data_IF_187120388711
#
_entry.id   IF_187120388711
#
_cell.length_a   1.000
_cell.length_b   1.000
_cell.length_c   1.000
_cell.angle_alpha   90.00
_cell.angle_beta   90.00
_cell.angle_gamma   90.00
#
_symmetry.space_group_name_H-M   'P 1'
#
loop_
_entity.id
_entity.type
_entity.pdbx_description
1 polymer ?
#
# COMPACT_ATOMS: atom_id res chain seq x y z
N UNK A 1 4.00 -3.31 10.04
CA UNK A 1 4.03 -5.10 9.49
C UNK A 1 3.89 -5.46 11.59
N UNK A 2 4.69 -5.49 12.33
CA UNK A 2 4.45 -6.43 13.52
C UNK A 2 3.27 -6.09 14.31
N UNK A 3 2.62 -4.84 14.34
CA UNK A 3 1.42 -4.14 15.02
C UNK A 3 0.48 -4.67 14.57
N UNK A 4 0.12 -5.18 13.45
CA UNK A 4 -0.70 -5.31 12.43
C UNK A 4 -1.11 -6.87 12.86
N UNK A 5 -0.63 -7.76 13.64
CA UNK A 5 -0.63 -9.17 14.45
C UNK A 5 -1.72 -9.09 15.52
N UNK A 6 -1.86 -7.80 16.06
CA UNK A 6 -2.78 -7.44 17.41
C UNK A 6 -3.55 -6.52 17.07
N UNK A 7 -3.38 -6.18 16.08
CA UNK A 7 -4.70 -4.56 15.66
C UNK A 7 -5.08 -4.63 14.40
N UNK A 8 -5.91 -4.45 13.46
CA UNK A 8 -6.45 -3.85 12.79
C UNK A 8 -5.90 -2.75 12.04
N UNK A 9 -5.64 -2.30 10.79
CA UNK A 9 -4.94 -1.41 10.26
C UNK A 9 -5.47 -0.09 10.71
N UNK A 10 -7.25 0.07 10.85
CA UNK A 10 -7.98 1.22 11.00
C UNK A 10 -7.61 1.80 12.20
N UNK A 11 -6.76 0.80 13.34
CA UNK A 11 -6.81 1.43 14.16
C UNK A 11 -5.08 2.24 14.55
N UNK A 12 -4.31 2.10 13.22
CA UNK A 12 -2.79 2.33 13.20
C UNK A 12 -2.90 3.70 12.94
N UNK A 13 -2.68 4.80 13.37
CA UNK A 13 -1.88 6.01 13.24
C UNK A 13 -0.88 6.59 12.21
N UNK A 14 -0.95 6.50 11.09
CA UNK A 14 0.13 6.21 9.87
C UNK A 14 -0.14 7.74 8.89
N UNK A 15 0.99 8.42 9.52
CA UNK A 15 0.87 10.20 8.74
C UNK A 15 2.45 10.36 7.59
N UNK A 16 2.54 10.90 6.86
CA UNK A 16 3.47 10.82 5.76
C UNK A 16 4.00 12.48 6.33
N UNK A 17 5.12 12.21 7.13
CA UNK A 17 6.32 13.72 7.63
C UNK A 17 7.12 13.89 6.40
N UNK A 18 7.97 14.55 6.47
CA UNK A 18 8.95 15.49 6.13
C UNK A 18 10.33 14.19 6.45
N UNK A 19 10.67 14.17 4.85
CA UNK A 19 12.03 13.38 5.20
C UNK A 19 12.73 13.13 3.82
N UNK A 20 13.86 13.59 4.03
CA UNK A 20 14.99 13.39 3.12
C UNK A 20 15.60 12.18 2.19
N UNK A 21 15.57 10.99 3.28
CA UNK A 21 15.72 9.61 2.85
C UNK A 21 15.03 8.92 1.88
N UNK A 22 13.57 9.23 2.00
CA UNK A 22 12.74 8.50 0.70
C UNK A 22 11.61 9.35 -0.15
N UNK A 23 11.34 9.08 -1.18
CA UNK A 23 10.62 9.46 -2.28
C UNK A 23 9.16 9.83 -1.23
N UNK A 24 8.39 11.13 -1.70
CA UNK A 24 7.11 11.43 -0.81
C UNK A 24 5.75 9.77 -1.30
N UNK A 25 5.91 9.74 -2.94
CA UNK A 25 5.18 8.07 -2.99
C UNK A 25 5.65 7.12 -1.97
N UNK A 26 6.74 6.87 -1.78
CA UNK A 26 7.08 5.56 -0.56
C UNK A 26 6.56 5.80 0.48
N UNK A 27 6.59 7.27 0.64
CA UNK A 27 5.97 7.66 2.45
C UNK A 27 4.69 7.51 2.17
N UNK A 28 3.55 8.06 1.08
CA UNK A 28 2.27 7.74 1.18
C UNK A 28 2.17 6.36 0.87
N UNK A 29 2.70 5.11 0.06
CA UNK A 29 2.24 3.92 0.45
C UNK A 29 2.32 3.27 1.63
N UNK A 30 3.54 3.59 1.85
CA UNK A 30 3.69 3.14 3.47
C UNK A 30 2.14 3.34 5.06
N UNK A 31 2.26 5.04 4.39
CA UNK A 31 1.30 5.61 5.28
C UNK A 31 -0.09 5.11 4.96
N UNK A 32 -0.45 4.72 3.64
CA UNK A 32 -1.32 3.95 3.12
C UNK A 32 -2.54 3.07 3.56
N UNK A 33 -1.46 2.22 4.70
CA UNK A 33 -1.37 0.97 5.31
C UNK A 33 -1.63 1.43 6.88
N UNK A 34 -2.93 2.08 7.12
CA UNK A 34 -3.21 2.84 8.38
C UNK A 34 -4.34 3.94 8.50
N UNK A 35 -4.58 4.80 8.96
CA UNK A 35 -5.78 5.83 9.01
C UNK A 35 -5.13 6.86 7.36
N UNK A 36 -4.06 6.85 7.48
CA UNK A 36 -2.99 7.94 6.24
C UNK A 36 -3.80 9.20 6.89
N UNK A 37 -2.65 10.16 6.67
CA UNK A 37 -2.04 11.52 7.02
C UNK A 37 -1.05 12.53 6.36
N UNK A 38 -1.35 14.13 7.08
CA UNK A 38 -0.15 13.98 6.43
C UNK A 38 0.16 14.92 7.08
N UNK A 39 1.49 15.11 7.99
CA UNK A 39 2.33 15.61 9.07
C UNK A 39 3.78 16.61 8.33
N UNK A 40 3.29 17.26 7.75
CA UNK A 40 4.44 18.56 7.54
C UNK A 40 4.03 19.55 6.65
N UNK A 41 4.94 20.41 6.65
CA UNK A 41 4.32 22.03 6.16
C UNK A 41 4.19 21.92 4.56
N UNK A 42 2.80 22.18 4.17
CA UNK A 42 2.68 22.11 2.93
C UNK A 42 3.45 23.04 2.15
N UNK A 43 3.81 24.56 2.43
CA UNK A 43 4.13 25.60 1.81
C UNK A 43 5.66 24.81 1.44
N UNK A 44 6.31 23.71 1.56
CA UNK A 44 7.89 23.66 1.34
C UNK A 44 7.30 22.43 0.25
N UNK A 45 6.62 21.67 -0.29
CA UNK A 45 5.96 20.65 -1.14
C UNK A 45 6.65 21.66 -2.65
N UNK A 46 7.62 20.48 -3.19
CA UNK A 46 7.66 20.86 -4.58
C UNK A 46 6.75 20.44 -5.24
N UNK A 47 6.35 21.34 -6.59
CA UNK A 47 4.84 21.16 -7.55
C UNK A 47 5.18 19.58 -7.96
N UNK A 48 6.02 18.92 -8.01
CA UNK A 48 6.34 17.66 -8.69
C UNK A 48 5.59 16.60 -7.15
N UNK A 49 6.00 16.52 -5.93
CA UNK A 49 5.64 16.41 -4.43
C UNK A 49 4.12 16.34 -4.76
N UNK A 50 3.42 17.73 -4.85
CA UNK A 50 2.31 18.14 -5.01
C UNK A 50 0.87 16.94 -6.19
N UNK A 51 1.78 16.37 -7.41
CA UNK A 51 0.93 16.19 -8.10
C UNK A 51 0.94 14.47 -7.88
N UNK A 52 2.28 14.16 -6.92
CA UNK A 52 1.89 12.91 -6.72
C UNK A 52 0.80 12.59 -6.04
N UNK A 53 0.92 13.77 -4.90
CA UNK A 53 -0.20 13.90 -3.68
C UNK A 53 -1.74 13.72 -4.55
N UNK A 54 -1.89 14.43 -4.91
CA UNK A 54 -3.60 14.62 -5.90
C UNK A 54 -3.50 13.06 -6.62
N UNK A 55 -2.63 12.89 -7.27
CA UNK A 55 -2.79 11.08 -8.13
C UNK A 55 -2.85 10.23 -6.73
N UNK A 56 -2.42 10.45 -5.39
CA UNK A 56 -2.62 9.31 -4.50
C UNK A 56 -4.19 9.43 -3.84
N UNK A 57 -4.74 10.94 -3.76
CA UNK A 57 -5.91 10.99 -3.12
C UNK A 57 -6.96 9.98 -4.22
N UNK A 58 -6.73 10.11 -5.40
CA UNK A 58 -7.83 9.36 -6.38
C UNK A 58 -7.65 7.70 -6.12
N UNK A 59 -7.02 7.38 -5.53
CA UNK A 59 -6.13 5.80 -4.86
C UNK A 59 -7.18 5.77 -3.56
N UNK A 60 -6.57 6.71 -2.54
CA UNK A 60 -7.16 6.50 -1.61
C UNK A 60 -9.06 7.00 -1.70
N UNK A 61 -9.52 7.96 -2.06
CA UNK A 61 -11.05 7.45 -2.50
C UNK A 61 -11.28 6.46 -2.94
N UNK A 62 -10.76 5.73 -3.56
CA UNK A 62 -11.61 4.40 -4.43
C UNK A 62 -11.09 3.29 -3.66
N UNK A 63 -10.17 3.07 -2.88
CA UNK A 63 -9.41 2.07 -1.97
C UNK A 63 -9.63 2.11 -0.60
N UNK A 64 -9.63 3.15 0.18
CA UNK A 64 -8.85 3.06 1.51
C UNK A 64 -10.58 2.67 2.40
N UNK A 65 -11.63 3.18 2.14
CA UNK A 65 -12.28 3.01 3.52
C UNK A 65 -12.40 1.56 2.90
N UNK A 66 -12.71 0.80 1.57
CA UNK A 66 -13.64 -1.27 1.30
C UNK A 66 -12.39 -1.75 2.02
N UNK A 67 -10.92 -1.24 1.25
CA UNK A 67 -10.08 -2.27 1.95
C UNK A 67 -9.40 -2.27 2.72
N UNK A 68 -8.46 -0.80 3.41
CA UNK A 68 -7.85 -0.48 4.49
C UNK A 68 -8.26 -0.78 5.82
N UNK A 69 -9.03 0.76 5.90
CA UNK A 69 -10.22 0.64 7.03
C UNK A 69 -10.89 -0.50 7.31
N UNK A 70 -11.82 -1.45 6.06
CA UNK A 70 -13.00 -2.13 6.79
C UNK A 70 -12.56 -3.89 6.18
N UNK A 71 -11.42 -3.77 5.14
CA UNK A 71 -11.38 -5.23 4.60
C UNK A 71 -9.82 -5.94 5.25
N UNK A 72 -9.74 -6.69 4.93
CA UNK A 72 -9.35 -8.10 5.30
C UNK A 72 -7.23 -7.97 5.16
N UNK A 73 -6.74 -7.82 5.81
CA UNK A 73 -5.19 -7.91 5.61
C UNK A 73 -4.82 -9.28 5.53
N UNK A 74 -3.72 -9.58 4.22
CA UNK A 74 -2.98 -10.81 4.18
C UNK A 74 -1.65 -10.33 4.33
N UNK A 75 -0.69 -10.54 4.94
CA UNK A 75 1.08 -10.44 5.51
C UNK A 75 1.45 -11.79 4.46
N UNK A 76 2.06 -10.66 3.28
CA UNK A 76 1.94 -11.86 2.05
C UNK A 76 3.82 -12.33 1.99
N UNK A 77 4.62 -10.83 2.84
CA UNK A 77 6.33 -11.63 3.21
C UNK A 77 6.65 -10.86 4.56
N UNK A 78 7.40 -11.17 5.03
CA UNK A 78 7.74 -10.51 6.59
C UNK A 78 9.39 -9.62 6.50
N UNK A 79 9.53 -8.76 6.62
CA UNK A 79 10.68 -7.62 6.75
C UNK A 79 11.84 -7.89 7.28
N UNK A 80 11.41 -9.31 8.39
CA UNK A 80 12.35 -9.71 9.36
C UNK A 80 12.79 -11.08 8.73
N UNK A 81 12.40 -11.44 7.57
CA UNK A 81 12.73 -12.79 7.14
C UNK A 81 13.61 -12.94 5.45
N UNK A 82 13.18 -11.53 5.22
CA UNK A 82 13.66 -10.86 4.04
C UNK A 82 13.86 -9.68 3.69
N UNK A 83 14.17 -9.16 2.68
CA UNK A 83 14.76 -7.73 2.55
C UNK A 83 12.92 -6.80 2.07
N UNK A 84 12.08 -8.17 1.56
CA UNK A 84 10.73 -7.34 1.11
C UNK A 84 9.73 -7.55 2.36
N UNK A 85 8.94 -6.12 2.48
CA UNK A 85 7.41 -6.25 2.89
C UNK A 85 6.44 -6.12 2.04
N UNK A 86 6.03 -7.12 2.02
CA UNK A 86 4.53 -7.58 1.48
C UNK A 86 3.11 -7.65 2.20
N UNK A 87 2.20 -6.60 1.59
CA UNK A 87 1.09 -6.90 2.38
C UNK A 87 0.22 -6.66 1.66
N UNK A 88 -0.94 -7.21 1.56
CA UNK A 88 -2.63 -7.32 0.84
C UNK A 88 -3.48 -7.10 1.30
N UNK A 89 -4.30 -5.80 1.18
CA UNK A 89 -5.63 -5.67 1.85
C UNK A 89 -7.20 -5.73 0.31
N UNK A 90 -8.27 -6.94 1.10
CA UNK A 90 -8.88 -6.73 0.22
C UNK A 90 -10.15 -6.59 0.59
N UNK A 91 -11.18 -6.21 -0.18
CA UNK A 91 -12.43 -5.85 0.42
C UNK A 91 -13.19 -7.04 0.81
N UNK A 92 -14.33 -6.60 1.87
CA UNK A 92 -15.38 -7.58 2.65
C UNK A 92 -15.89 -8.67 0.80
N UNK A 93 -16.02 -7.54 0.40
CA UNK A 93 -16.52 -8.48 -0.99
C UNK A 93 -15.79 -8.71 -1.94
N UNK A 94 -14.48 -9.20 -1.56
CA UNK A 94 -13.67 -9.32 -2.59
C UNK A 94 -13.24 -8.56 -4.35
N UNK A 95 -13.89 -7.48 -4.51
CA UNK A 95 -14.31 -6.84 -5.43
C UNK A 95 -12.85 -6.14 -5.82
N UNK A 96 -12.14 -5.59 -4.53
CA UNK A 96 -11.29 -4.46 -4.68
C UNK A 96 -10.03 -5.30 -3.85
N UNK A 97 -8.26 -5.07 -4.71
CA UNK A 97 -7.66 -5.38 -3.30
C UNK A 97 -6.77 -4.42 -3.44
N UNK A 98 -5.73 -3.86 -2.48
CA UNK A 98 -4.55 -2.97 -2.76
C UNK A 98 -3.02 -4.09 -2.08
N UNK A 99 -2.25 -3.56 -3.22
CA UNK A 99 -1.17 -4.03 -2.52
C UNK A 99 0.32 -3.36 -2.37
N UNK A 100 0.88 -3.58 -1.43
CA UNK A 100 1.98 -3.05 -0.86
C UNK A 100 3.08 -3.90 -0.72
N UNK A 101 4.43 -3.84 -2.10
CA UNK A 101 5.26 -4.58 -1.84
C UNK A 101 6.37 -3.25 -2.41
N UNK A 102 7.26 -3.91 -1.36
CA UNK A 102 8.52 -3.24 -1.62
C UNK A 102 9.91 -3.82 -1.14
N UNK A 103 10.72 -3.39 -1.08
CA UNK A 103 12.01 -3.90 -0.90
C UNK A 103 12.83 -2.64 0.09
N UNK A 104 13.82 -2.86 1.53
CA UNK A 104 14.36 -2.01 2.28
C UNK A 104 15.64 -2.01 1.52
N UNK A 105 16.54 -2.48 0.99
CA UNK A 105 17.53 -2.36 0.51
C UNK A 105 17.92 -2.66 -1.11
N UNK A 106 18.46 -1.58 -2.06
CA UNK A 106 18.34 -1.69 -3.40
C UNK A 106 18.86 -3.41 -3.74
N UNK A 107 18.26 -3.83 -4.41
CA UNK A 107 18.86 -5.32 -5.17
C UNK A 107 18.93 -5.02 -6.56
N UNK A 108 19.68 -5.82 -7.09
CA UNK A 108 19.38 -6.06 -8.74
C UNK A 108 18.09 -6.22 -9.04
N UNK A 109 17.81 -6.17 -10.09
CA UNK A 109 16.28 -6.11 -10.52
C UNK A 109 16.46 -7.67 -11.06
N UNK A 110 15.37 -8.00 -10.77
CA UNK A 110 14.56 -9.39 -11.11
C UNK A 110 13.65 -9.76 -11.22
N UNK A 111 13.00 -10.61 -12.06
CA UNK A 111 11.41 -11.18 -11.81
C UNK A 111 11.05 -11.70 -10.45
N UNK A 112 10.20 -11.39 -10.18
CA UNK A 112 9.27 -11.95 -9.00
C UNK A 112 7.91 -12.21 -9.31
N UNK A 113 7.23 -13.35 -8.06
CA UNK A 113 5.98 -13.27 -8.30
C UNK A 113 5.57 -13.47 -6.76
N UNK A 114 4.52 -12.67 -6.57
CA UNK A 114 3.58 -12.13 -5.27
C UNK A 114 2.26 -12.90 -5.65
N UNK A 115 2.51 -13.64 -4.70
CA UNK A 115 0.83 -14.55 -4.42
C UNK A 115 0.05 -13.79 -3.65
N UNK A 116 -0.77 -13.30 -4.20
CA UNK A 116 -2.49 -12.16 -3.03
C UNK A 116 -2.80 -13.34 -2.92
N UNK A 117 -3.71 -13.31 -1.34
CA UNK A 117 -4.57 -13.93 -0.70
C UNK A 117 -5.86 -13.66 -1.05
N UNK A 118 -7.11 -14.27 -0.62
CA UNK A 118 -8.16 -13.03 -0.06
C UNK A 118 -8.94 -12.71 -1.13
N UNK A 119 -8.94 -13.28 -2.86
CA UNK A 119 -9.56 -13.01 -3.58
C UNK A 119 -10.58 -14.21 -3.66
N UNK A 120 -11.10 -13.63 -4.95
CA UNK A 120 -12.46 -14.84 -5.22
C UNK A 120 -12.20 -15.86 -6.82
N UNK A 121 -11.85 -17.30 -6.31
CA UNK A 121 -10.71 -17.71 -7.15
C UNK A 121 -11.49 -18.00 -8.52
N UNK A 122 -12.83 -17.71 -8.56
CA UNK A 122 -13.26 -17.74 -10.29
C UNK A 122 -13.84 -16.31 -10.86
N UNK A 123 -12.70 -15.48 -10.35
CA UNK A 123 -13.24 -14.05 -10.80
C UNK A 123 -11.37 -13.69 -11.70
N UNK A 124 -11.63 -12.21 -12.13
CA UNK A 124 -11.05 -11.98 -12.97
C UNK A 124 -10.71 -10.01 -12.35
N UNK A 125 -9.37 -10.11 -12.62
CA UNK A 125 -8.87 -8.43 -11.58
C UNK A 125 -8.08 -8.23 -12.64
N UNK A 126 -8.35 -6.66 -12.69
CA UNK A 126 -7.45 -5.75 -13.46
C UNK A 126 -6.38 -5.41 -12.76
N UNK A 127 -4.96 -5.54 -13.00
CA UNK A 127 -4.48 -4.80 -12.36
C UNK A 127 -3.25 -3.31 -12.69
N UNK A 128 -3.83 -2.49 -12.05
CA UNK A 128 -3.37 -1.22 -12.17
C UNK A 128 -1.69 -1.03 -12.47
N UNK A 129 -1.07 -1.55 -12.13
CA UNK A 129 0.33 -1.51 -12.62
C UNK A 129 0.66 -2.19 -13.80
N UNK A 130 -0.13 -3.05 -14.53
CA UNK A 130 0.46 -3.60 -15.63
C UNK A 130 -0.83 -3.17 -17.01
N UNK A 131 -1.79 -3.04 -16.63
CA UNK A 131 -3.02 -3.01 -17.58
C UNK A 131 -3.44 -4.66 -17.35
N UNK A 132 -2.84 -5.61 -17.02
CA UNK A 132 -3.75 -7.02 -17.14
C UNK A 132 -4.84 -7.23 -16.41
N UNK A 133 -5.62 -8.37 -16.62
CA UNK A 133 -6.44 -8.92 -16.07
C UNK A 133 -5.77 -10.70 -15.38
N UNK A 134 -5.91 -10.45 -14.19
CA UNK A 134 -5.19 -11.94 -13.45
C UNK A 134 -6.70 -12.29 -13.28
N UNK A 135 -6.51 -13.55 -13.16
CA UNK A 135 -7.08 -14.65 -12.56
C UNK A 135 -6.34 -15.22 -10.97
#
# INVERSE_FOLDING_TARGET
YSTSFGYPLAVLGSHVFSNDSTSVATRMAIAFFGTYGFEFNPDRLSEEDRDEIKKAETVYSAYHLDCIQNGDLYRLSSPYQSNYLGMACVSKDQKKAVVLFMNYRRETPLSRFLKVYGLKDDSYYANNLDGHSHS
#
